data_IF_441993138987
#
_entry.id   IF_441993138987
#
_cell.length_a   1.000
_cell.length_b   1.000
_cell.length_c   1.000
_cell.angle_alpha   90.00
_cell.angle_beta   90.00
_cell.angle_gamma   90.00
#
_symmetry.space_group_name_H-M   'P 1'
#
loop_
_entity.id
_entity.type
_entity.pdbx_description
1 polymer ?
#
# COMPACT_ATOMS: atom_id res chain seq x y z
N UNK A 1 -3.94 8.21 13.42
CA UNK A 1 -3.96 7.15 12.85
C UNK A 1 -4.99 6.83 11.55
N UNK A 2 -4.78 6.87 10.81
CA UNK A 2 -5.57 6.54 9.48
C UNK A 2 -5.56 5.33 9.01
N UNK A 3 -6.66 4.54 8.58
CA UNK A 3 -6.58 3.15 7.85
C UNK A 3 -7.65 3.52 6.66
N UNK A 4 -6.73 2.34 5.73
CA UNK A 4 -7.54 1.97 4.43
C UNK A 4 -7.60 0.29 4.08
N UNK A 5 -8.63 -0.35 3.68
CA UNK A 5 -8.60 -1.92 3.00
C UNK A 5 -8.85 -1.30 1.65
N UNK A 6 -8.19 -2.19 0.91
CA UNK A 6 -8.85 -1.93 -0.46
C UNK A 6 -8.68 -3.20 -1.48
N UNK A 7 -9.08 -3.55 -2.67
CA UNK A 7 -8.39 -4.41 -3.58
C UNK A 7 -7.77 -4.27 -4.74
N UNK A 8 -6.70 -4.61 -4.65
CA UNK A 8 -5.61 -4.19 -5.75
C UNK A 8 -6.31 -4.63 -7.27
N UNK A 9 -6.02 -3.31 -8.17
CA UNK A 9 -7.21 -3.15 -9.50
C UNK A 9 -5.89 -3.45 -10.19
N UNK A 10 -4.41 -3.42 -9.99
CA UNK A 10 -3.63 -3.35 -11.16
C UNK A 10 -3.10 -5.00 -11.55
N UNK A 11 -2.88 -5.09 -12.92
CA UNK A 11 -3.05 -6.31 -13.57
C UNK A 11 -1.98 -7.30 -12.95
N UNK A 12 -0.78 -6.45 -12.58
CA UNK A 12 0.70 -7.03 -11.95
C UNK A 12 0.89 -7.00 -10.81
N UNK A 13 -0.53 -6.66 -9.91
CA UNK A 13 -0.74 -6.16 -8.19
C UNK A 13 0.54 -5.35 -8.05
N UNK A 14 1.13 -5.44 -7.06
CA UNK A 14 2.13 -4.01 -6.51
C UNK A 14 3.45 -5.05 -6.48
N UNK A 15 3.85 -5.41 -7.93
CA UNK A 15 5.15 -5.02 -8.65
C UNK A 15 5.64 -4.48 -8.08
N UNK A 16 6.98 -4.27 -9.17
CA UNK A 16 8.04 -3.12 -9.40
C UNK A 16 7.61 -1.74 -9.22
N UNK A 17 6.86 -1.53 -10.44
CA UNK A 17 6.31 -0.27 -10.88
C UNK A 17 5.52 0.26 -9.44
N UNK A 18 4.13 -0.41 -9.54
CA UNK A 18 3.20 -0.18 -8.65
C UNK A 18 4.22 0.04 -7.22
N UNK A 19 4.66 -0.43 -6.63
CA UNK A 19 5.34 -0.61 -5.85
C UNK A 19 6.59 0.34 -5.67
N UNK A 20 7.19 0.93 -6.45
CA UNK A 20 8.11 1.97 -6.46
C UNK A 20 7.08 3.44 -6.26
N UNK A 21 6.27 3.01 -7.13
CA UNK A 21 5.13 4.68 -6.81
C UNK A 21 4.42 4.46 -5.65
N UNK A 22 4.13 3.50 -4.87
CA UNK A 22 3.44 3.22 -3.21
C UNK A 22 4.82 3.96 -2.38
N UNK A 23 5.81 3.32 -2.30
CA UNK A 23 6.81 3.42 -1.32
C UNK A 23 7.74 4.98 -1.29
N UNK A 24 7.74 5.18 -2.97
CA UNK A 24 8.31 6.48 -3.30
C UNK A 24 6.97 7.95 -2.36
N UNK A 25 5.48 7.61 -2.76
CA UNK A 25 4.68 8.78 -2.13
C UNK A 25 5.14 8.17 -0.55
N UNK A 26 4.47 7.15 -0.02
CA UNK A 26 5.07 6.82 1.52
C UNK A 26 6.05 7.61 1.90
N UNK A 27 7.29 7.36 1.55
CA UNK A 27 8.28 8.17 1.74
C UNK A 27 8.44 9.73 1.66
N UNK A 28 7.56 10.32 0.79
CA UNK A 28 7.08 11.65 0.67
C UNK A 28 6.66 12.30 1.39
N UNK A 29 5.52 11.57 1.91
CA UNK A 29 4.49 12.30 3.01
C UNK A 29 4.91 12.49 4.22
N UNK A 30 6.11 12.40 4.67
CA UNK A 30 6.76 12.70 5.77
C UNK A 30 5.82 11.86 7.18
N UNK A 31 5.18 10.85 6.77
CA UNK A 31 4.08 9.64 7.58
C UNK A 31 4.95 8.27 7.79
N UNK A 32 3.84 7.63 9.07
CA UNK A 32 4.81 6.42 8.94
C UNK A 32 3.68 5.77 8.14
N UNK A 33 4.05 4.75 7.19
CA UNK A 33 2.97 4.14 6.20
C UNK A 33 3.19 2.75 6.59
N UNK A 34 2.40 1.84 6.88
CA UNK A 34 2.10 0.34 7.02
C UNK A 34 1.51 -0.45 6.54
N UNK A 35 2.07 -1.29 5.49
CA UNK A 35 1.03 -1.84 4.42
C UNK A 35 1.40 -3.38 4.98
N UNK A 36 -0.10 -4.06 4.87
CA UNK A 36 0.06 -6.09 5.37
C UNK A 36 -1.42 -6.33 3.95
N UNK A 37 -0.96 -7.48 3.70
CA UNK A 37 -2.01 -8.38 2.97
C UNK A 37 -3.43 -9.19 3.76
N UNK A 38 -4.39 -9.05 3.45
CA UNK A 38 -5.43 -9.87 4.28
C UNK A 38 -5.38 -11.12 3.20
N UNK A 39 -5.29 -12.10 4.09
CA UNK A 39 -4.94 -13.91 3.87
C UNK A 39 -6.35 -14.08 4.34
N UNK A 40 -7.22 -15.05 3.72
CA UNK A 40 -8.28 -15.39 4.51
C UNK A 40 -8.75 -14.43 5.71
N UNK A 41 -9.21 -13.46 5.60
CA UNK A 41 -9.88 -12.42 6.50
C UNK A 41 -8.72 -11.94 7.23
N UNK A 42 -7.83 -12.21 7.24
CA UNK A 42 -6.67 -11.95 8.39
C UNK A 42 -5.72 -11.02 7.76
N UNK A 43 -4.90 -9.81 8.60
CA UNK A 43 -4.00 -9.58 7.95
C UNK A 43 -2.52 -9.79 8.07
N UNK A 44 -1.83 -10.48 7.47
CA UNK A 44 -0.30 -10.30 7.51
C UNK A 44 0.18 -9.46 8.05
N UNK A 45 1.46 -9.95 8.65
CA UNK A 45 2.50 -8.63 9.79
C UNK A 45 2.70 -7.53 8.55
N UNK A 46 2.72 -6.50 9.28
CA UNK A 46 2.78 -5.20 8.27
C UNK A 46 3.98 -4.99 8.05
N UNK A 47 4.48 -4.28 6.92
CA UNK A 47 6.01 -3.84 6.75
C UNK A 47 5.41 -2.41 6.41
N UNK A 48 7.17 -2.07 6.15
CA UNK A 48 6.77 -0.74 5.97
C UNK A 48 6.74 -0.18 4.60
N UNK A 49 5.58 0.49 4.24
CA UNK A 49 5.12 1.04 3.08
C UNK A 49 6.13 1.78 2.53
N UNK A 50 7.46 2.76 2.92
CA UNK A 50 8.10 3.34 2.32
C UNK A 50 9.17 3.07 1.79
N UNK A 51 9.09 0.86 1.67
CA UNK A 51 10.94 0.46 1.11
C UNK A 51 9.41 -0.42 0.39
N UNK A 52 10.33 -0.40 -0.91
CA UNK A 52 9.51 -0.57 -2.29
C UNK A 52 9.66 -2.48 -1.92
N UNK A 53 11.03 -3.14 -1.72
CA UNK A 53 11.66 -4.23 -1.69
C UNK A 53 10.26 -4.67 -0.05
N UNK A 54 10.75 -4.04 0.56
CA UNK A 54 9.46 -4.73 1.91
C UNK A 54 7.58 -4.92 1.29
N UNK A 55 7.90 -3.65 0.40
CA UNK A 55 6.29 -4.07 -0.23
C UNK A 55 6.46 -5.15 -1.16
N UNK A 56 7.30 -5.22 -1.77
CA UNK A 56 7.31 -6.54 -2.55
C UNK A 56 7.19 -7.78 -2.40
N UNK A 57 8.16 -7.86 -1.00
CA UNK A 57 7.62 -8.91 -0.35
C UNK A 57 6.42 -9.57 0.15
N UNK A 58 5.34 -8.85 0.39
CA UNK A 58 4.03 -9.27 1.07
C UNK A 58 3.79 -9.96 -0.50
N UNK A 59 3.94 -10.47 -1.59
CA UNK A 59 3.94 -10.83 -2.68
C UNK A 59 2.07 -10.44 -3.45
N UNK A 60 2.15 -9.21 -2.99
CA UNK A 60 0.56 -8.59 -3.02
C UNK A 60 0.33 -8.58 -4.83
N UNK A 61 -0.82 -9.34 -5.58
CA UNK A 61 -1.17 -10.24 -6.62
C UNK A 61 -2.76 -9.25 -7.05
N UNK A 62 -3.20 -8.85 -8.61
CA UNK A 62 -4.43 -8.17 -8.48
C UNK A 62 -5.35 -9.27 -8.02
N UNK A 63 -6.36 -8.04 -7.31
CA UNK A 63 -7.37 -9.12 -6.49
C UNK A 63 -7.27 -9.56 -5.11
N UNK A 64 -5.64 -9.02 -4.63
CA UNK A 64 -5.63 -9.57 -3.59
C UNK A 64 -5.88 -8.31 -2.65
N UNK A 65 -6.44 -8.34 -1.48
CA UNK A 65 -6.90 -7.36 -0.70
C UNK A 65 -5.93 -7.06 0.65
N UNK A 66 -5.61 -5.69 0.59
CA UNK A 66 -4.45 -4.95 1.72
C UNK A 66 -5.20 -3.93 2.17
N UNK A 67 -4.08 -4.00 3.55
CA UNK A 67 -5.01 -2.73 4.05
C UNK A 67 -3.70 -1.77 4.88
N UNK A 68 -4.04 -0.53 4.63
CA UNK A 68 -2.62 0.56 4.70
C UNK A 68 -3.09 1.52 6.06
N UNK A 69 -2.02 1.11 6.75
CA UNK A 69 -1.88 2.31 7.80
C UNK A 69 -1.26 3.83 7.56
N UNK A 70 -1.58 4.64 8.33
CA UNK A 70 -0.81 5.83 7.67
C UNK A 70 -0.93 6.58 9.14
N UNK A 71 0.06 7.47 9.59
CA UNK A 71 0.41 7.68 11.15
C UNK A 71 1.04 8.65 11.02
N UNK A 72 0.77 10.15 10.93
CA UNK A 72 1.75 11.86 10.79
C UNK A 72 0.34 12.79 10.12
N UNK A 73 1.11 13.89 10.36
CA UNK A 73 0.25 15.04 10.01
C UNK A 73 -0.52 15.11 8.91
N UNK A 74 -0.03 14.72 7.92
CA UNK A 74 -0.52 14.46 6.38
C UNK A 74 -1.02 13.24 5.83
N UNK A 75 -1.90 12.61 7.06
CA UNK A 75 -2.72 11.37 7.13
C UNK A 75 -3.90 11.38 5.73
N UNK A 76 -4.57 12.34 6.08
CA UNK A 76 -5.88 11.95 4.91
C UNK A 76 -5.26 12.29 3.50
N UNK A 77 -4.90 13.14 3.03
CA UNK A 77 -3.85 13.33 1.73
C UNK A 77 -2.89 12.03 1.45
N UNK A 78 -2.07 11.60 2.31
CA UNK A 78 -1.61 10.26 2.27
C UNK A 78 -2.64 9.13 2.30
N UNK A 79 -3.24 8.93 2.65
CA UNK A 79 -4.00 7.71 2.53
C UNK A 79 -4.94 7.55 1.34
N UNK A 80 -5.41 8.78 0.67
CA UNK A 80 -6.03 9.57 -0.81
C UNK A 80 -5.01 8.75 -2.08
N UNK A 81 -3.93 9.56 -1.56
CA UNK A 81 -2.98 9.34 -3.04
C UNK A 81 -2.55 7.92 -2.81
N UNK A 82 -2.46 7.05 -1.33
CA UNK A 82 -1.90 6.04 -1.74
C UNK A 82 -3.15 4.62 -2.24
N UNK A 83 -4.91 4.89 -1.74
CA UNK A 83 -5.51 4.84 -1.98
C UNK A 83 -5.44 4.45 -3.62
N UNK A 84 -5.44 5.35 -4.47
CA UNK A 84 -5.14 5.88 -5.44
C UNK A 84 -4.52 5.00 -6.45
N UNK A 85 -3.54 4.67 -5.94
CA UNK A 85 -2.24 4.19 -6.25
C UNK A 85 -2.51 2.45 -6.56
N UNK A 86 -3.25 1.87 -5.25
CA UNK A 86 -3.71 0.60 -4.89
C UNK A 86 -4.44 0.12 -6.05
N UNK A 87 -5.91 1.36 -6.31
CA UNK A 87 -7.07 0.84 -6.59
C UNK A 87 -6.47 1.30 -8.48
N UNK A 88 -5.59 1.85 -8.66
CA UNK A 88 -5.67 1.88 -9.96
C UNK A 88 -5.24 0.80 -10.93
N UNK A 89 -5.60 0.64 -11.96
CA UNK A 89 -5.17 -0.53 -13.12
C UNK A 89 -4.37 -0.09 -14.22
N UNK A 90 -3.60 1.23 -13.94
CA UNK A 90 -3.42 1.99 -15.27
C UNK A 90 -1.56 1.84 -15.11
N UNK A 91 -1.02 0.72 -14.31
CA UNK A 91 0.12 0.33 -14.01
C UNK A 91 0.74 -0.66 -15.08
#
# INVERSE_FOLDING_TARGET
MKEFRSTVASAVGLHARPAALFASTAKGSGSVVRLAKIVDGQATAAVDGASVLRVMTLGVKCGDEVVVTVEGDSEAETIAKLQAIVESNDH
#
